data_IF_977671650435
#
_entry.id   IF_977671650435
#
_cell.length_a   1.000
_cell.length_b   1.000
_cell.length_c   1.000
_cell.angle_alpha   90.00
_cell.angle_beta   90.00
_cell.angle_gamma   90.00
#
_symmetry.space_group_name_H-M   'P 1'
#
loop_
_entity.id
_entity.type
_entity.pdbx_description
1 polymer ?
#
# COMPACT_ATOMS: atom_id res chain seq x y z
N UNK A 1 33.78 18.41 6.29
CA UNK A 1 33.34 17.51 7.22
C UNK A 1 32.48 16.53 7.01
N UNK A 2 32.15 15.60 6.00
CA UNK A 2 31.00 14.77 5.46
C UNK A 2 30.59 13.35 6.28
N UNK A 3 29.64 14.08 7.13
CA UNK A 3 28.50 13.40 7.74
C UNK A 3 28.28 12.21 7.17
N UNK A 4 28.34 10.82 7.24
CA UNK A 4 27.69 9.64 7.05
C UNK A 4 26.80 9.12 7.97
N UNK A 5 25.79 10.16 7.84
CA UNK A 5 24.44 9.26 8.44
C UNK A 5 24.13 7.58 7.87
N UNK A 6 24.79 6.85 8.71
CA UNK A 6 24.20 5.34 8.14
C UNK A 6 22.69 5.51 8.66
N UNK A 7 21.90 4.99 7.23
CA UNK A 7 20.31 5.30 7.45
C UNK A 7 20.42 3.37 7.96
N UNK A 8 19.56 3.48 8.99
CA UNK A 8 19.60 2.26 9.79
C UNK A 8 18.23 1.74 8.56
N UNK A 9 18.58 0.33 7.87
CA UNK A 9 18.21 -0.56 7.09
C UNK A 9 17.65 -1.35 7.70
N UNK A 10 15.82 -1.44 7.50
CA UNK A 10 15.36 -2.88 8.05
C UNK A 10 15.92 -4.07 7.35
N UNK A 11 16.60 -5.06 7.93
CA UNK A 11 16.87 -6.54 7.84
C UNK A 11 15.63 -7.27 7.81
N UNK A 12 15.31 -7.58 6.32
CA UNK A 12 14.22 -9.01 6.54
C UNK A 12 14.55 -10.19 5.41
N UNK A 13 14.00 -11.27 6.52
CA UNK A 13 14.51 -12.63 5.82
C UNK A 13 13.10 -12.64 4.85
N UNK A 14 13.49 -13.12 3.35
CA UNK A 14 12.29 -12.96 2.24
C UNK A 14 12.03 -14.39 2.67
N UNK A 15 12.43 -15.33 2.86
CA UNK A 15 12.21 -17.24 3.06
C UNK A 15 10.89 -16.55 1.82
N UNK A 16 9.60 -18.58 2.15
CA UNK A 16 8.98 -18.86 1.13
C UNK A 16 7.52 -17.99 1.87
N UNK A 17 7.40 -16.90 0.45
CA UNK A 17 6.58 -16.22 1.12
C UNK A 17 4.98 -16.44 0.45
N UNK A 18 3.89 -15.97 1.32
CA UNK A 18 3.03 -16.15 1.28
C UNK A 18 1.79 -15.06 0.30
N UNK A 19 2.72 -14.69 -1.04
CA UNK A 19 2.72 -13.37 -1.43
C UNK A 19 1.23 -13.29 -2.36
N UNK A 20 0.76 -14.29 -2.77
CA UNK A 20 -0.16 -13.92 -3.61
C UNK A 20 -1.33 -14.54 -3.13
N UNK A 21 -1.85 -13.69 -2.02
CA UNK A 21 -3.22 -13.60 -1.42
C UNK A 21 -4.44 -12.88 -1.91
N UNK A 22 -5.09 -12.71 -2.74
CA UNK A 22 -6.21 -11.59 -3.16
C UNK A 22 -7.00 -11.77 -2.17
N UNK A 23 -6.85 -10.20 -1.72
CA UNK A 23 -8.10 -9.37 -0.83
C UNK A 23 -8.97 -8.75 -1.62
N UNK A 24 -10.02 -8.77 -1.06
CA UNK A 24 -11.12 -7.99 -1.56
C UNK A 24 -11.78 -7.13 -0.19
N UNK A 25 -12.16 -6.16 -0.88
CA UNK A 25 -12.67 -4.93 -0.21
C UNK A 25 -13.90 -4.60 -0.43
N UNK A 26 -14.75 -4.58 0.45
CA UNK A 26 -16.51 -4.45 0.20
C UNK A 26 -16.56 -3.18 0.76
N UNK A 27 -16.76 -1.73 -0.07
CA UNK A 27 -17.21 -0.21 0.58
C UNK A 27 -18.60 -0.30 0.01
N UNK A 28 -19.76 0.19 0.94
CA UNK A 28 -21.19 0.23 0.66
C UNK A 28 -21.85 1.62 0.92
N UNK A 29 -21.92 2.65 -0.11
CA UNK A 29 -22.41 3.84 -0.27
C UNK A 29 -23.95 4.25 -0.41
N UNK A 30 -24.81 4.93 -0.29
CA UNK A 30 -25.93 5.24 -0.44
C UNK A 30 -25.68 6.85 -0.89
N UNK A 31 -25.12 7.74 -1.00
CA UNK A 31 -24.82 8.68 -1.57
C UNK A 31 -23.86 8.66 -3.13
N UNK A 32 -25.15 9.10 -4.14
CA UNK A 32 -24.57 9.48 -4.92
C UNK A 32 -23.14 10.65 -4.77
N UNK A 33 -22.45 10.26 -5.93
CA UNK A 33 -20.79 10.88 -5.76
C UNK A 33 -19.89 10.54 -6.53
N UNK A 34 -18.94 10.96 -6.74
CA UNK A 34 -17.17 10.96 -7.25
C UNK A 34 -16.95 10.22 -6.38
N UNK A 35 -16.30 9.08 -5.96
CA UNK A 35 -15.08 8.54 -4.98
C UNK A 35 -14.07 8.14 -5.34
N UNK A 36 -13.00 8.37 -4.87
CA UNK A 36 -11.80 8.14 -5.11
C UNK A 36 -11.15 6.78 -4.31
N UNK A 37 -10.32 5.91 -4.61
CA UNK A 37 -9.83 5.22 -3.28
C UNK A 37 -8.31 4.99 -4.00
N UNK A 38 -7.17 4.61 -2.95
CA UNK A 38 -6.25 4.18 -3.22
C UNK A 38 -5.78 2.50 -2.53
N UNK A 39 -5.12 1.94 -3.35
CA UNK A 39 -4.60 0.82 -3.18
C UNK A 39 -3.12 0.64 -2.69
N UNK A 40 -2.53 0.72 -1.31
CA UNK A 40 -1.03 0.47 -0.54
C UNK A 40 -1.39 -0.74 -0.22
N UNK A 41 0.38 -1.07 -0.91
CA UNK A 41 0.92 -2.41 -0.40
C UNK A 41 1.99 -2.11 0.52
N UNK A 42 1.94 -3.10 1.35
CA UNK A 42 3.28 -2.96 2.67
C UNK A 42 4.15 -3.87 2.45
N UNK A 43 5.95 -3.44 2.45
CA UNK A 43 6.41 -4.26 2.64
C UNK A 43 6.67 -5.42 3.78
N UNK A 44 7.42 -6.65 4.10
CA UNK A 44 7.43 -7.13 4.99
C UNK A 44 8.07 -6.34 6.39
N UNK A 45 9.03 -5.36 5.90
CA UNK A 45 9.43 -4.62 7.04
C UNK A 45 8.48 -3.21 7.31
N UNK A 46 7.37 -2.99 6.90
CA UNK A 46 6.32 -2.56 7.22
C UNK A 46 6.15 -1.02 6.17
N UNK A 47 7.62 -0.88 5.14
CA UNK A 47 7.12 0.28 4.59
C UNK A 47 6.37 0.47 3.29
N UNK A 48 5.94 1.50 3.37
CA UNK A 48 4.91 1.77 2.59
C UNK A 48 5.05 2.00 0.54
N UNK A 49 4.44 1.12 -0.06
CA UNK A 49 4.72 1.24 -1.30
C UNK A 49 4.92 3.03 -2.09
N UNK A 50 5.86 3.18 -2.96
CA UNK A 50 5.96 4.65 -3.13
C UNK A 50 5.05 4.91 -4.01
N UNK A 51 4.84 3.70 -5.00
CA UNK A 51 3.80 4.32 -6.17
C UNK A 51 2.37 3.71 -5.72
N UNK A 52 1.67 4.57 -5.24
CA UNK A 52 0.13 4.23 -4.76
C UNK A 52 -0.82 4.00 -6.24
N UNK A 53 -1.59 2.71 -6.23
CA UNK A 53 -2.11 2.67 -7.50
C UNK A 53 -3.99 3.14 -6.73
N UNK A 54 -4.34 4.12 -7.95
CA UNK A 54 -5.89 5.01 -7.76
C UNK A 54 -6.43 4.61 -8.40
N UNK A 55 -7.89 4.73 -8.48
CA UNK A 55 -9.08 4.46 -9.02
C UNK A 55 -10.51 5.84 -8.73
N UNK A 56 -11.47 5.58 -9.39
CA UNK A 56 -12.53 6.66 -8.94
C UNK A 56 -13.24 5.72 -8.97
N UNK A 57 -14.62 5.74 -8.36
CA UNK A 57 -16.19 5.25 -8.67
C UNK A 57 -17.21 6.23 -9.00
N UNK A 58 -17.84 6.29 -9.87
CA UNK A 58 -18.97 7.03 -9.52
C UNK A 58 -20.52 6.29 -9.39
N UNK A 59 -20.92 7.05 -8.17
CA UNK A 59 -22.15 6.41 -7.78
C UNK A 59 -22.99 7.59 -8.44
N UNK A 60 -24.47 6.78 -9.02
CA UNK A 60 -25.39 7.75 -9.74
C UNK A 60 -26.84 7.18 -8.87
#
# INVERSE_FOLDING_TARGET
MSAWTYRSVKSVNYGLTRINKTRKYIWRTRRAGVYKFYVLSKDRAGNSQRKVAKNFIIVR
#
